data_IF_462325668507
#
_entry.id   IF_462325668507
#
_cell.length_a   1.000
_cell.length_b   1.000
_cell.length_c   1.000
_cell.angle_alpha   90.00
_cell.angle_beta   90.00
_cell.angle_gamma   90.00
#
_symmetry.space_group_name_H-M   'P 1'
#
loop_
_entity.id
_entity.type
_entity.pdbx_description
1 polymer ?
#
# COMPACT_ATOMS: atom_id res chain seq x y z
N UNK A 1 20.28 -13.11 15.22
CA UNK A 1 19.50 -12.24 16.29
C UNK A 1 18.12 -11.49 15.26
N UNK A 2 18.69 -11.00 14.52
CA UNK A 2 17.35 -10.25 13.46
C UNK A 2 16.59 -11.71 12.88
N UNK A 3 17.24 -12.67 12.50
CA UNK A 3 16.42 -13.73 11.72
C UNK A 3 15.67 -14.45 12.83
N UNK A 4 16.08 -14.73 13.90
CA UNK A 4 15.35 -15.17 15.28
C UNK A 4 13.91 -14.65 15.61
N UNK A 5 13.95 -13.05 15.07
CA UNK A 5 13.25 -12.22 15.60
C UNK A 5 11.68 -12.14 14.35
N UNK A 6 12.41 -12.60 13.31
CA UNK A 6 11.72 -12.47 11.98
C UNK A 6 11.12 -14.03 11.88
N UNK A 7 11.70 -15.10 12.86
CA UNK A 7 11.06 -16.63 12.26
C UNK A 7 9.92 -16.37 13.92
N UNK A 8 10.17 -16.01 14.50
CA UNK A 8 9.32 -16.05 16.10
C UNK A 8 8.02 -14.76 16.18
N UNK A 9 8.11 -13.78 14.92
CA UNK A 9 7.12 -12.90 15.03
C UNK A 9 6.13 -13.70 13.54
N UNK A 10 6.80 -14.47 12.62
CA UNK A 10 6.31 -15.07 11.67
C UNK A 10 5.60 -16.44 12.27
N UNK A 11 5.70 -17.01 12.95
CA UNK A 11 5.34 -17.95 13.88
C UNK A 11 4.54 -17.97 14.79
N UNK A 12 3.84 -16.63 15.57
CA UNK A 12 3.27 -15.60 16.17
C UNK A 12 1.78 -15.41 14.84
N UNK A 13 2.25 -14.56 13.77
CA UNK A 13 1.30 -14.27 12.55
C UNK A 13 0.28 -15.31 12.33
N UNK A 14 1.28 -16.58 11.89
CA UNK A 14 0.60 -17.55 11.80
C UNK A 14 -0.27 -18.60 12.81
N UNK A 15 -0.22 -18.34 13.85
CA UNK A 15 -0.80 -19.13 14.78
C UNK A 15 -2.49 -18.44 15.34
N UNK A 16 -1.98 -16.90 15.45
CA UNK A 16 -3.40 -15.88 15.69
C UNK A 16 -4.43 -15.56 14.47
N UNK A 17 -5.51 -15.49 14.94
CA UNK A 17 -6.73 -14.79 14.13
C UNK A 17 -6.99 -13.38 14.62
N UNK A 18 -6.02 -13.09 15.75
CA UNK A 18 -5.82 -11.58 15.85
C UNK A 18 -4.12 -11.42 16.86
N UNK A 19 -3.48 -10.75 16.07
CA UNK A 19 -2.55 -10.77 16.77
C UNK A 19 -1.93 -8.88 16.99
N UNK A 20 -1.04 -8.53 17.55
CA UNK A 20 -0.62 -6.86 17.76
C UNK A 20 0.10 -6.91 18.07
N UNK A 21 1.21 -6.61 17.17
CA UNK A 21 2.42 -5.78 17.15
C UNK A 21 3.04 -4.74 17.41
N UNK A 22 3.48 -4.50 18.72
CA UNK A 22 4.09 -3.54 19.57
C UNK A 22 5.18 -2.82 19.50
N UNK A 23 5.91 -1.95 19.08
CA UNK A 23 7.54 -1.46 19.45
C UNK A 23 8.34 -2.24 18.96
N UNK A 24 7.91 -2.81 17.56
CA UNK A 24 8.90 -2.90 16.85
C UNK A 24 9.57 -1.74 16.10
N UNK A 25 11.30 -1.77 16.37
CA UNK A 25 11.88 -1.52 15.34
C UNK A 25 12.85 -2.36 14.52
N UNK A 26 12.16 -1.68 13.46
CA UNK A 26 13.13 -2.22 12.75
C UNK A 26 14.87 -1.79 11.76
N UNK A 27 15.66 -1.78 11.90
CA UNK A 27 16.67 -0.65 11.31
C UNK A 27 18.12 -1.57 10.41
N UNK A 28 17.74 -0.78 9.00
CA UNK A 28 18.43 -1.86 8.30
C UNK A 28 19.64 -2.09 8.18
N UNK A 29 20.81 -2.37 8.02
CA UNK A 29 22.33 -2.64 8.28
C UNK A 29 22.80 -1.40 7.50
N UNK A 30 23.99 -0.30 8.00
CA UNK A 30 24.36 0.46 7.49
C UNK A 30 25.66 0.13 7.03
N UNK A 31 25.58 1.00 5.75
CA UNK A 31 26.27 0.44 4.21
C UNK A 31 25.85 -0.56 3.29
N UNK A 32 24.87 -0.85 3.43
CA UNK A 32 24.29 -1.41 2.12
C UNK A 32 24.30 -0.35 0.72
N UNK A 33 24.33 -0.31 -0.54
CA UNK A 33 24.01 0.36 -1.36
C UNK A 33 22.43 0.56 -1.75
N UNK A 34 22.25 1.49 -1.96
CA UNK A 34 20.74 2.01 -2.74
C UNK A 34 20.29 0.28 -3.27
N UNK A 35 19.66 -0.30 -2.89
CA UNK A 35 19.35 -1.53 -3.13
C UNK A 35 18.02 -1.65 -4.47
N UNK A 36 18.81 -1.00 -5.70
CA UNK A 36 18.17 -1.28 -7.23
C UNK A 36 17.34 -2.64 -6.75
N UNK A 37 15.75 -2.56 -7.02
CA UNK A 37 14.92 -3.69 -6.74
C UNK A 37 14.83 -4.77 -7.59
N UNK A 38 15.29 -6.01 -7.09
CA UNK A 38 15.78 -6.89 -7.57
C UNK A 38 14.33 -7.28 -6.82
N UNK A 39 13.62 -8.64 -7.88
CA UNK A 39 12.20 -9.10 -7.80
C UNK A 39 11.69 -10.17 -6.73
N UNK A 40 12.72 -9.83 -5.46
CA UNK A 40 12.45 -11.06 -4.82
C UNK A 40 13.55 -10.55 -3.83
N UNK A 41 13.03 -10.05 -2.28
CA UNK A 41 13.78 -10.06 -0.89
C UNK A 41 13.86 -8.65 -0.22
N UNK A 42 13.34 -8.16 0.83
CA UNK A 42 13.19 -7.85 1.82
C UNK A 42 13.14 -6.07 1.89
N UNK A 43 11.72 -5.84 2.04
CA UNK A 43 11.37 -4.33 1.74
C UNK A 43 11.37 -3.61 3.51
N UNK A 44 11.87 -3.25 4.09
CA UNK A 44 11.67 -3.03 5.84
C UNK A 44 10.75 -2.21 5.79
N UNK A 45 9.42 -1.95 5.04
CA UNK A 45 8.14 -1.51 5.74
C UNK A 45 7.08 -2.50 5.44
N UNK A 46 7.17 -2.57 6.62
CA UNK A 46 5.62 -3.57 6.78
C UNK A 46 4.95 -3.74 5.55
N UNK A 47 5.40 -5.16 5.22
CA UNK A 47 5.17 -5.07 3.90
C UNK A 47 3.86 -6.35 4.69
N UNK A 48 2.88 -5.87 4.88
CA UNK A 48 1.51 -6.73 5.30
C UNK A 48 0.79 -6.52 4.06
N UNK A 49 1.50 -7.34 2.86
CA UNK A 49 1.02 -7.86 1.89
C UNK A 49 1.26 -9.35 1.83
N UNK A 50 0.46 -10.18 2.81
CA UNK A 50 -0.53 -11.29 1.94
C UNK A 50 -0.10 -12.24 1.08
N UNK A 51 1.59 -12.31 0.74
CA UNK A 51 2.13 -13.54 -0.19
C UNK A 51 2.78 -14.68 0.56
N UNK A 52 1.77 -15.51 1.12
CA UNK A 52 1.86 -16.21 1.68
C UNK A 52 2.78 -17.44 0.62
N UNK A 53 2.09 -17.12 -0.44
CA UNK A 53 2.31 -18.31 -1.53
C UNK A 53 3.83 -18.26 -1.61
N UNK A 54 4.70 -16.82 -1.72
CA UNK A 54 6.08 -17.12 -2.22
C UNK A 54 7.52 -17.41 -1.69
N UNK A 55 6.84 -17.52 0.06
CA UNK A 55 7.83 -18.09 1.28
C UNK A 55 7.75 -19.17 0.98
N UNK A 56 7.05 -20.31 0.69
CA UNK A 56 6.68 -21.34 0.48
C UNK A 56 7.67 -21.97 -0.76
N UNK A 57 8.28 -21.18 -1.73
CA UNK A 57 9.31 -22.39 -2.59
C UNK A 57 11.24 -22.43 -2.19
N UNK A 58 11.30 -22.04 -0.91
CA UNK A 58 12.48 -22.94 -0.44
C UNK A 58 12.44 -23.33 0.79
N UNK A 59 11.93 -24.96 0.60
CA UNK A 59 12.46 -26.08 1.13
C UNK A 59 11.21 -26.53 1.44
N UNK A 60 11.77 -28.41 1.15
CA UNK A 60 10.76 -29.25 0.82
C UNK A 60 10.67 -29.62 2.11
N UNK A 61 9.01 -29.83 2.21
CA UNK A 61 8.40 -30.93 3.10
C UNK A 61 6.71 -30.66 2.40
N UNK A 62 6.21 -32.07 1.89
CA UNK A 62 4.92 -32.59 1.75
C UNK A 62 4.91 -32.68 3.02
N UNK A 63 3.01 -32.03 2.86
CA UNK A 63 2.22 -31.90 4.08
C UNK A 63 1.87 -30.29 4.59
N UNK A 64 1.32 -29.78 4.03
CA UNK A 64 0.91 -28.44 4.56
C UNK A 64 -0.83 -28.05 3.27
N UNK A 65 -1.32 -28.44 3.17
CA UNK A 65 -1.66 -27.82 1.30
C UNK A 65 -3.42 -27.77 1.88
N UNK A 66 -3.73 -27.70 3.07
CA UNK A 66 -5.23 -27.62 3.12
C UNK A 66 -5.89 -26.70 4.39
N UNK A 67 -4.66 -25.84 4.71
CA UNK A 67 -5.49 -25.26 6.13
C UNK A 67 -4.44 -23.82 6.57
N UNK A 68 -4.76 -23.06 5.59
CA UNK A 68 -4.66 -21.36 5.98
C UNK A 68 -5.97 -21.37 6.13
N UNK A 69 -6.48 -20.48 6.84
CA UNK A 69 -8.10 -19.60 6.55
C UNK A 69 -7.77 -18.59 6.19
N UNK A 70 -9.06 -18.23 5.31
CA UNK A 70 -9.19 -16.68 4.99
C UNK A 70 -9.08 -15.53 5.54
N UNK A 71 -8.11 -15.49 6.01
CA UNK A 71 -8.62 -13.84 7.50
C UNK A 71 -7.54 -13.24 7.82
N UNK A 72 -6.99 -13.44 6.14
CA UNK A 72 -5.68 -12.56 6.61
C UNK A 72 -6.04 -11.16 5.52
N UNK A 73 -6.72 -10.97 4.91
CA UNK A 73 -7.27 -9.66 3.74
C UNK A 73 -8.22 -8.55 4.44
N UNK A 74 -8.25 -9.00 5.85
CA UNK A 74 -9.69 -7.71 6.10
C UNK A 74 -9.35 -7.31 7.51
N UNK A 75 -10.11 -6.37 7.69
CA UNK A 75 -9.67 -6.09 9.44
C UNK A 75 -8.07 -5.57 10.09
N UNK A 76 -7.87 -5.03 9.16
CA UNK A 76 -5.49 -4.87 9.44
C UNK A 76 -6.08 -3.20 9.79
N UNK A 77 -5.24 -3.05 11.19
CA UNK A 77 -4.90 -2.07 11.52
C UNK A 77 -3.38 -1.63 11.94
N UNK A 78 -2.68 -0.39 11.10
CA UNK A 78 -1.60 -0.30 11.15
C UNK A 78 -1.31 0.94 11.64
N UNK A 79 -0.46 1.64 13.04
CA UNK A 79 -0.56 2.33 13.42
C UNK A 79 0.63 2.95 14.34
N UNK A 80 0.90 4.10 14.87
CA UNK A 80 2.30 4.64 15.60
C UNK A 80 3.47 4.29 14.62
N UNK A 81 3.82 4.07 13.33
CA UNK A 81 4.70 4.00 12.63
C UNK A 81 5.58 4.54 12.10
N UNK A 82 6.77 5.32 11.92
CA UNK A 82 7.93 5.77 11.07
C UNK A 82 8.00 4.78 10.28
N UNK A 83 7.94 5.41 8.58
CA UNK A 83 8.57 4.31 7.85
C UNK A 83 9.89 5.61 7.44
N UNK A 84 10.90 4.54 7.41
CA UNK A 84 12.40 5.42 6.72
C UNK A 84 11.80 5.28 5.07
N UNK A 85 13.14 5.45 4.57
CA UNK A 85 13.17 5.30 3.10
C UNK A 85 13.20 3.95 2.75
N UNK A 86 12.34 3.42 1.77
CA UNK A 86 11.56 2.19 1.52
C UNK A 86 9.97 2.92 0.40
N UNK A 87 9.68 1.50 0.25
CA UNK A 87 8.53 1.75 -0.99
C UNK A 87 7.29 2.30 -0.41
N UNK A 88 6.77 2.44 1.34
CA UNK A 88 5.79 3.33 2.08
C UNK A 88 4.75 1.98 1.97
N UNK A 89 3.86 2.37 2.55
CA UNK A 89 2.77 1.34 2.50
C UNK A 89 1.78 1.20 1.72
N UNK A 90 1.87 -0.11 1.06
CA UNK A 90 1.18 -0.29 -0.08
C UNK A 90 0.14 -1.83 0.26
N UNK A 91 -1.49 -1.31 -0.51
CA UNK A 91 -2.07 -2.56 -0.52
C UNK A 91 -2.30 -3.05 -1.66
N UNK A 92 -2.03 -4.33 -2.09
CA UNK A 92 -1.86 -5.34 -3.08
C UNK A 92 -0.02 -5.46 -3.28
N UNK A 93 0.35 -6.03 -4.44
CA UNK A 93 -0.24 -5.97 -5.81
C UNK A 93 -1.59 -6.56 -5.78
N UNK A 94 -2.59 -6.00 -5.92
CA UNK A 94 -4.17 -6.77 -6.45
C UNK A 94 -4.51 -7.52 -7.91
N UNK A 95 -5.11 -7.97 -8.11
CA UNK A 95 -5.26 -8.88 -9.80
C UNK A 95 -4.12 -9.50 -10.06
N UNK A 96 -3.34 -10.21 -8.84
CA UNK A 96 -2.69 -11.78 -9.19
C UNK A 96 -2.70 -12.63 -10.02
N UNK A 97 -3.94 -13.03 -9.85
CA UNK A 97 -5.01 -14.03 -10.15
C UNK A 97 -6.87 -13.04 -10.62
N UNK A 98 -7.32 -13.95 -11.65
CA UNK A 98 -8.31 -13.82 -11.93
C UNK A 98 -9.73 -13.66 -10.80
N UNK A 99 -9.42 -14.80 -9.94
CA UNK A 99 -10.37 -14.88 -8.76
C UNK A 99 -8.95 -14.97 -7.45
N UNK A 100 -9.48 -13.90 -7.09
CA UNK A 100 -9.02 -13.51 -5.19
C UNK A 100 -9.72 -13.04 -4.84
N UNK A 101 -9.18 -13.29 -3.47
CA UNK A 101 -10.38 -12.31 -2.20
C UNK A 101 -9.38 -11.10 -2.08
N UNK A 102 -10.70 -10.11 -1.88
CA UNK A 102 -10.52 -8.42 -2.30
C UNK A 102 -9.81 -8.47 -0.41
N UNK A 103 -9.39 -7.08 -0.37
CA UNK A 103 -9.10 -6.38 0.98
C UNK A 103 -10.20 -5.51 1.35
N UNK A 104 -10.32 -5.16 3.17
CA UNK A 104 -11.32 -4.62 3.11
C UNK A 104 -10.69 -4.22 4.87
N UNK A 105 -11.44 -3.45 5.61
CA UNK A 105 -11.46 -2.78 6.96
C UNK A 105 -10.13 -2.85 7.43
N UNK A 106 -9.10 -1.93 6.06
CA UNK A 106 -7.88 -1.28 6.33
C UNK A 106 -7.71 0.07 7.21
N UNK A 107 -7.00 0.33 8.68
CA UNK A 107 -6.78 1.47 8.95
C UNK A 107 -5.39 1.66 8.88
N UNK A 108 -4.45 2.53 8.53
CA UNK A 108 -3.31 3.06 8.69
C UNK A 108 -3.39 4.71 8.91
N UNK A 109 -3.16 4.69 10.16
CA UNK A 109 -3.06 5.47 11.10
C UNK A 109 -1.80 6.25 11.96
N UNK A 110 -1.78 7.63 11.99
CA UNK A 110 -0.66 7.90 13.04
C UNK A 110 0.58 7.20 12.86
N UNK A 111 1.07 7.91 11.00
CA UNK A 111 2.25 7.37 10.37
C UNK A 111 2.95 8.78 9.78
N UNK A 112 4.36 8.50 10.37
CA UNK A 112 5.34 9.48 9.26
C UNK A 112 6.04 8.71 8.88
N UNK A 113 5.93 8.90 7.28
CA UNK A 113 6.94 8.76 5.97
C UNK A 113 7.95 9.65 5.24
N UNK A 114 9.19 8.99 5.95
CA UNK A 114 10.38 10.18 5.66
C UNK A 114 11.30 9.54 4.56
N UNK A 115 11.49 10.36 3.29
CA UNK A 115 12.40 9.66 2.27
C UNK A 115 12.09 8.51 1.61
N UNK A 116 10.48 8.38 1.83
CA UNK A 116 10.31 7.30 0.79
C UNK A 116 9.65 7.41 0.05
N UNK A 117 9.86 6.22 -1.46
CA UNK A 117 9.34 6.18 -2.94
C UNK A 117 7.42 6.21 -2.81
N UNK A 118 6.72 5.86 -1.79
CA UNK A 118 5.65 6.01 -1.47
C UNK A 118 5.14 6.41 -0.67
N UNK A 119 4.11 7.29 -0.12
CA UNK A 119 3.57 7.10 1.05
C UNK A 119 2.73 6.31 1.37
N UNK A 120 1.33 5.94 1.27
CA UNK A 120 -0.07 5.40 1.24
C UNK A 120 -0.09 5.20 -0.79
N UNK A 121 0.15 3.54 -0.86
CA UNK A 121 -0.80 2.95 -1.97
C UNK A 121 -1.50 2.57 -2.17
N UNK A 122 -2.13 1.81 -3.35
CA UNK A 122 -2.86 0.95 -3.31
C UNK A 122 -2.87 0.53 -4.93
N UNK A 123 -2.31 -0.40 -5.25
CA UNK A 123 -1.76 -0.92 -6.43
C UNK A 123 -2.37 -2.37 -6.81
N UNK A 124 -3.01 -2.23 -8.49
CA UNK A 124 -3.54 -3.14 -8.65
C UNK A 124 -3.16 -3.73 -10.66
N UNK A 125 -3.32 -4.72 -10.50
CA UNK A 125 -2.74 -4.92 -11.98
C UNK A 125 -4.12 -4.50 -13.35
N UNK A 126 -3.43 -4.31 -14.23
CA UNK A 126 -4.36 -3.92 -15.09
C UNK A 126 -4.45 -5.43 -16.06
N UNK A 127 -5.51 -6.15 -14.97
CA UNK A 127 -5.73 -7.18 -15.62
C UNK A 127 -7.30 -7.87 -15.24
N UNK A 128 -8.11 -8.43 -15.76
CA UNK A 128 -9.52 -9.07 -15.07
C UNK A 128 -9.10 -9.76 -13.72
N UNK A 129 -10.30 -9.53 -12.61
CA UNK A 129 -10.27 -10.14 -10.99
C UNK A 129 -11.34 -9.50 -11.35
N UNK A 130 -12.00 -10.36 -10.03
CA UNK A 130 -13.02 -10.47 -9.43
C UNK A 130 -12.59 -9.45 -7.85
N UNK A 131 -11.31 -9.41 -7.15
CA UNK A 131 -10.87 -9.11 -6.48
C UNK A 131 -11.20 -7.26 -6.17
N UNK A 132 -11.13 -7.04 -4.65
CA UNK A 132 -11.36 -5.70 -4.49
C UNK A 132 -10.52 -5.19 -3.05
N UNK A 133 -10.38 -3.52 -3.05
CA UNK A 133 -10.04 -2.98 -2.76
C UNK A 133 -11.14 -1.77 -1.66
N UNK A 134 -11.80 -2.10 -0.54
CA UNK A 134 -12.65 -1.19 0.14
C UNK A 134 -12.51 -1.21 1.80
N UNK A 135 -13.51 0.43 1.83
CA UNK A 135 -13.30 0.43 3.03
C UNK A 135 -12.17 0.86 4.32
N UNK A 136 -11.57 2.17 3.07
CA UNK A 136 -9.89 1.88 3.34
C UNK A 136 -9.71 3.05 4.23
N UNK A 137 -8.61 3.37 5.64
CA UNK A 137 -8.94 4.68 6.00
C UNK A 137 -7.08 4.54 6.29
N UNK A 138 -6.71 6.24 5.68
CA UNK A 138 -5.34 6.30 5.81
C UNK A 138 -5.72 7.56 6.53
N UNK A 139 -5.46 7.97 7.82
CA UNK A 139 -5.46 9.05 9.11
C UNK A 139 -4.04 9.38 9.86
N UNK A 140 -4.19 11.07 9.67
CA UNK A 140 -3.28 11.41 10.81
C UNK A 140 -1.62 10.72 10.35
N UNK A 141 -1.57 11.54 8.77
CA UNK A 141 -0.09 10.94 8.38
C UNK A 141 0.84 12.42 7.70
N UNK A 142 2.27 12.36 7.88
CA UNK A 142 3.08 13.19 7.73
C UNK A 142 4.17 12.87 6.66
N UNK A 143 4.10 13.18 5.63
CA UNK A 143 5.15 13.02 4.93
C UNK A 143 6.13 14.12 4.95
N UNK A 144 7.40 13.87 4.63
CA UNK A 144 8.79 14.25 4.83
C UNK A 144 9.50 14.02 3.48
N UNK A 145 9.65 14.43 2.78
CA UNK A 145 10.29 13.89 1.45
C UNK A 145 9.44 13.23 0.80
N UNK A 146 8.49 12.85 0.81
CA UNK A 146 8.19 11.58 -0.32
C UNK A 146 7.82 11.66 -1.51
N UNK A 147 8.50 10.97 -2.41
CA UNK A 147 8.60 10.97 -3.50
C UNK A 147 6.83 10.68 -4.62
N UNK A 148 6.08 9.55 -3.79
CA UNK A 148 4.91 9.44 -4.58
C UNK A 148 3.77 9.63 -2.96
N UNK A 149 3.20 10.76 -2.51
CA UNK A 149 3.15 10.60 -1.05
C UNK A 149 1.30 9.72 -1.23
N UNK A 150 0.50 10.18 -2.01
CA UNK A 150 -0.43 9.20 -1.81
C UNK A 150 -1.00 8.55 -3.65
N UNK A 151 -1.03 7.30 -3.67
CA UNK A 151 -0.82 6.73 -4.60
C UNK A 151 -2.44 5.67 -4.66
N UNK A 152 -3.34 5.68 -5.97
CA UNK A 152 -4.00 4.48 -6.64
C UNK A 152 -3.65 4.71 -8.12
N UNK A 153 -3.19 2.95 -8.22
CA UNK A 153 -2.77 2.78 -9.17
C UNK A 153 -3.19 1.34 -9.78
N UNK A 154 -4.47 1.48 -10.76
CA UNK A 154 -5.09 0.00 -11.23
C UNK A 154 -3.76 -0.15 -12.81
N UNK A 155 -3.49 0.17 -12.99
CA UNK A 155 -2.70 -0.02 -14.19
C UNK A 155 -0.81 -0.69 -13.75
N UNK A 156 -0.93 -1.03 -12.61
CA UNK A 156 0.04 -1.63 -12.27
C UNK A 156 0.14 -2.27 -13.28
N UNK A 157 1.82 -2.17 -13.36
CA UNK A 157 2.27 -3.31 -14.62
C UNK A 157 4.04 -3.50 -14.24
N UNK A 158 4.48 -3.87 -13.19
CA UNK A 158 6.18 -3.87 -13.25
C UNK A 158 6.78 -4.58 -14.58
N UNK A 159 7.57 -3.91 -15.09
CA UNK A 159 8.75 -4.44 -15.81
C UNK A 159 7.50 -4.49 -17.15
N UNK A 160 6.84 -4.18 -17.72
CA UNK A 160 5.78 -4.28 -18.80
C UNK A 160 5.56 -5.85 -18.84
N UNK A 161 5.82 -6.56 -17.86
CA UNK A 161 5.52 -8.12 -17.96
C UNK A 161 4.59 -8.58 -17.43
N UNK A 162 3.70 -9.95 -18.59
CA UNK A 162 2.53 -10.20 -18.13
C UNK A 162 1.13 -9.34 -17.13
N UNK A 163 1.71 -8.11 -17.91
CA UNK A 163 0.23 -7.00 -18.04
C UNK A 163 -0.21 -6.71 -19.61
N UNK A 164 -1.76 -7.72 -20.23
CA UNK A 164 -2.27 -8.14 -21.14
C UNK A 164 -2.93 -6.43 -21.66
N UNK A 165 -3.01 -5.00 -21.45
CA UNK A 165 -2.91 -4.01 -21.42
C UNK A 165 -4.13 -4.08 -21.24
N UNK A 166 -5.39 -5.03 -20.44
CA UNK A 166 -6.48 -4.62 -20.17
C UNK A 166 -6.60 -3.85 -19.18
N UNK A 167 -7.72 -3.49 -19.56
CA UNK A 167 -8.61 -2.58 -17.55
C UNK A 167 -8.61 -3.19 -16.54
N UNK A 168 -8.17 -2.91 -15.58
CA UNK A 168 -8.21 -3.59 -14.05
C UNK A 168 -9.89 -3.83 -14.02
N UNK A 169 -9.72 -5.15 -13.18
CA UNK A 169 -11.23 -5.50 -13.10
C UNK A 169 -11.50 -5.16 -11.16
N UNK A 170 -9.89 -4.81 -10.63
CA UNK A 170 -10.58 -4.58 -9.07
C UNK A 170 -11.45 -3.82 -9.15
N UNK A 171 -12.19 -3.92 -8.23
CA UNK A 171 -12.83 -2.52 -7.98
C UNK A 171 -12.48 -1.87 -6.51
N UNK A 172 -11.83 -0.66 -6.69
CA UNK A 172 -11.48 -0.20 -5.39
C UNK A 172 -12.90 1.15 -5.15
N UNK A 173 -13.44 0.92 -3.49
CA UNK A 173 -14.34 1.85 -3.49
C UNK A 173 -14.33 2.07 -1.93
N UNK A 174 -14.71 3.43 -1.12
CA UNK A 174 -14.86 3.87 0.00
C UNK A 174 -13.48 3.73 0.78
N UNK A 175 -12.31 4.86 0.29
CA UNK A 175 -11.23 4.83 0.72
C UNK A 175 -10.99 6.57 0.99
N UNK A 176 -10.66 6.65 2.37
CA UNK A 176 -10.72 7.93 3.13
C UNK A 176 -9.04 8.08 3.35
N UNK A 177 -8.61 9.39 2.71
CA UNK A 177 -7.15 10.46 2.84
C UNK A 177 -7.57 11.14 3.87
N UNK A 178 -7.26 11.22 5.36
CA UNK A 178 -7.76 12.37 6.01
C UNK A 178 -6.63 12.77 7.30
N UNK A 179 -6.57 13.72 6.95
CA UNK A 179 -5.41 14.45 7.84
C UNK A 179 -4.21 13.77 7.28
N UNK A 180 -3.88 14.60 5.76
CA UNK A 180 -2.54 14.09 5.75
C UNK A 180 -1.79 15.26 4.95
N UNK A 181 -0.70 15.54 5.91
CA UNK A 181 0.28 17.17 5.27
C UNK A 181 1.36 16.43 5.08
N UNK A 182 2.49 17.92 4.73
CA UNK A 182 3.79 17.42 4.35
C UNK A 182 4.56 17.67 3.06
N UNK A 183 5.46 17.47 2.92
CA UNK A 183 6.30 17.28 2.08
C UNK A 183 6.24 16.17 0.79
N UNK A 184 6.43 16.38 -0.46
CA UNK A 184 6.46 15.59 -1.95
C UNK A 184 8.10 16.20 -2.00
N UNK A 185 8.73 14.59 -2.58
CA UNK A 185 10.39 14.80 -3.58
C UNK A 185 10.00 15.32 -4.87
N UNK A 186 8.47 14.68 -5.31
CA UNK A 186 8.03 14.84 -6.75
C UNK A 186 7.05 16.28 -6.66
N UNK A 187 6.57 16.86 -7.84
CA UNK A 187 5.70 18.02 -8.44
C UNK A 187 4.35 17.03 -7.85
N UNK A 188 4.24 15.99 -8.30
CA UNK A 188 2.95 15.26 -8.33
C UNK A 188 2.76 14.50 -7.27
N UNK A 189 1.72 15.03 -6.03
CA UNK A 189 2.21 14.52 -4.81
C UNK A 189 0.78 13.45 -4.74
N UNK A 190 -0.24 13.62 -5.49
CA UNK A 190 -1.92 13.12 -5.62
C UNK A 190 -1.59 12.56 -6.70
N UNK A 191 -1.92 11.03 -6.95
CA UNK A 191 -2.02 10.24 -8.49
C UNK A 191 -2.98 9.47 -8.11
N UNK A 192 -4.31 9.28 -8.80
CA UNK A 192 -5.09 8.70 -8.90
C UNK A 192 -5.71 7.85 -10.13
N UNK A 193 -5.04 6.93 -10.56
CA UNK A 193 -5.13 6.46 -11.84
C UNK A 193 -5.27 5.17 -11.83
N UNK A 194 -7.22 5.49 -11.91
CA UNK A 194 -8.17 4.36 -11.92
C UNK A 194 -8.49 3.75 -13.27
N UNK A 195 -9.17 2.64 -13.28
CA UNK A 195 -9.66 1.79 -13.99
C UNK A 195 -10.74 2.29 -15.34
N UNK A 196 -10.58 2.59 -16.80
CA UNK A 196 -12.25 2.84 -17.09
C UNK A 196 -13.36 2.67 -17.08
N UNK A 197 -12.71 0.74 -16.97
CA UNK A 197 -14.13 -0.28 -16.79
C UNK A 197 -14.56 -0.53 -15.64
N UNK A 198 -13.43 0.27 -14.60
CA UNK A 198 -14.05 -0.16 -13.05
C UNK A 198 -13.30 1.24 -12.10
N UNK A 199 -13.97 1.99 -12.48
CA UNK A 199 -13.63 3.52 -11.76
C UNK A 199 -13.59 3.31 -10.27
N UNK A 200 -12.44 4.56 -9.43
CA UNK A 200 -12.37 4.21 -8.37
C UNK A 200 -13.78 5.37 -7.60
N UNK A 201 -14.63 4.69 -6.66
CA UNK A 201 -15.96 5.95 -6.22
C UNK A 201 -15.58 5.76 -4.96
N UNK A 202 -16.23 6.65 -4.47
CA UNK A 202 -16.12 6.80 -2.81
C UNK A 202 -15.30 7.24 -2.36
N UNK A 203 -13.99 7.99 -3.72
CA UNK A 203 -12.55 8.33 -2.51
C UNK A 203 -12.88 9.83 -1.91
N UNK A 204 -12.45 9.84 -0.99
CA UNK A 204 -12.75 11.25 0.00
C UNK A 204 -11.66 11.65 0.30
N UNK A 205 -11.18 12.78 0.02
CA UNK A 205 -10.00 13.70 0.52
C UNK A 205 -10.34 14.91 1.58
N UNK A 206 -9.96 14.58 2.55
CA UNK A 206 -10.56 15.53 4.03
C UNK A 206 -9.15 16.07 4.67
N UNK A 207 -8.61 17.21 4.88
CA UNK A 207 -7.81 18.36 5.14
C UNK A 207 -6.37 17.21 4.45
N UNK A 208 -6.20 17.48 3.30
CA UNK A 208 -5.00 17.06 2.96
C UNK A 208 -4.35 18.33 2.49
N UNK A 209 -2.76 18.36 3.34
CA UNK A 209 -2.08 19.71 2.73
C UNK A 209 -0.59 19.30 2.24
N UNK A 210 -0.22 19.06 1.13
CA UNK A 210 0.93 18.56 0.51
C UNK A 210 1.51 19.65 -0.71
N UNK A 211 3.18 19.62 -0.09
CA UNK A 211 4.09 20.96 -0.86
C UNK A 211 5.07 20.20 -1.60
N UNK A 212 5.42 21.09 -2.77
CA UNK A 212 6.61 20.71 -3.32
C UNK A 212 7.53 21.79 -3.64
N UNK A 213 8.88 21.76 -2.90
CA UNK A 213 9.39 22.89 -3.33
C UNK A 213 8.74 24.01 -2.40
N UNK A 214 8.21 23.96 -1.42
CA UNK A 214 7.02 25.02 -0.59
C UNK A 214 6.37 25.98 -1.07
N UNK A 215 6.34 25.36 -2.83
CA UNK A 215 4.56 25.58 -3.43
C UNK A 215 3.66 23.90 -2.97
N UNK A 216 2.70 24.66 -3.38
CA UNK A 216 1.55 23.56 -3.31
C UNK A 216 1.72 22.59 -4.47
N UNK A 217 1.96 21.25 -3.95
CA UNK A 217 2.23 20.36 -5.08
C UNK A 217 0.70 20.04 -6.07
N UNK A 218 0.81 19.09 -6.99
CA UNK A 218 -0.31 18.72 -8.23
C UNK A 218 -0.94 17.61 -7.69
N UNK A 219 -1.59 17.44 -8.46
CA UNK A 219 -2.77 16.55 -8.44
C UNK A 219 -3.06 15.60 -9.94
N UNK A 220 -3.14 14.17 -10.05
CA UNK A 220 -3.45 13.93 -11.56
C UNK A 220 -4.25 12.64 -11.31
N UNK A 221 -5.24 12.47 -11.96
CA UNK A 221 -6.94 12.42 -11.84
C UNK A 221 -7.14 11.67 -12.75
N UNK A 222 -7.45 10.21 -12.68
CA UNK A 222 -8.22 9.21 -13.98
C UNK A 222 -9.07 8.58 -13.50
N UNK A 223 -10.53 8.31 -14.22
CA UNK A 223 -11.50 7.39 -13.89
C UNK A 223 -11.77 7.42 -12.19
N UNK A 224 -11.86 8.45 -11.50
CA UNK A 224 -11.47 8.38 -10.13
C UNK A 224 -13.03 9.22 -10.00
N UNK A 225 -13.60 9.06 -9.11
CA UNK A 225 -15.13 9.79 -8.19
C UNK A 225 -15.01 9.85 -6.65
N UNK A 226 -15.35 10.90 -6.14
CA UNK A 226 -15.12 10.62 -4.90
C UNK A 226 -15.56 12.56 -4.21
N UNK A 227 -15.26 13.31 -2.68
CA UNK A 227 -15.67 14.46 -2.40
C UNK A 227 -13.89 14.78 -1.54
N UNK A 228 -14.38 15.95 -1.83
CA UNK A 228 -12.77 16.79 -0.87
C UNK A 228 -13.93 17.56 0.12
N UNK A 229 -13.62 17.47 0.96
CA UNK A 229 -14.05 18.41 2.28
C UNK A 229 -12.49 18.94 3.37
N UNK A 230 -13.06 20.31 3.69
CA UNK A 230 -11.74 20.94 4.18
C UNK A 230 -10.31 21.61 3.57
N UNK A 231 -9.17 21.69 4.05
CA UNK A 231 -8.27 22.38 3.38
C UNK A 231 -7.72 21.27 2.50
N UNK A 232 -7.90 20.85 1.18
CA UNK A 232 -7.41 19.83 0.38
C UNK A 232 -6.28 20.92 -0.49
N UNK A 233 -4.99 20.54 -0.65
CA UNK A 233 -4.01 21.32 -1.66
C UNK A 233 -3.15 19.64 -1.84
N UNK A 234 -2.95 19.29 -2.78
CA UNK A 234 -2.90 19.85 -4.62
C UNK A 234 -4.85 20.24 -4.34
N UNK A 235 -5.23 21.08 -5.36
CA UNK A 235 -6.79 20.83 -5.73
C UNK A 235 -7.27 19.44 -6.06
N UNK A 236 -8.10 19.58 -5.41
CA UNK A 236 -8.72 18.24 -5.65
C UNK A 236 -8.92 17.38 -6.81
N UNK A 237 -9.22 16.19 -6.91
CA UNK A 237 -10.04 15.27 -8.54
C UNK A 237 -10.97 15.11 -8.53
N UNK A 238 -12.36 16.02 -8.03
CA UNK A 238 -13.76 16.14 -7.65
C UNK A 238 -14.11 17.75 -7.78
#
# INVERSE_FOLDING_TARGET
MLLALEEKVMEELTRHKHFKLFGLMLVPPQNQPQFMSHEEDITFALELSMDLAKIMQSLSALMALWWLPPTFKSNLRIENIVCGPGHGISIGSLAKDLQEEGVQNVTVKNVVFSRTQNGVRIKAWGKPSNGFARKILFQHIVMDNVQNPIVIDQNYCPRHKGCPGKASGVKINDVTYQDIHGTSATKVAVKFDCSPTNPCVGIKLENVRLTHMNQTAQATCNNVGGIAAGLVQPTSCF
#
